data_IF_505593322359
#
_entry.id   IF_505593322359
#
_cell.length_a   1.000
_cell.length_b   1.000
_cell.length_c   1.000
_cell.angle_alpha   90.00
_cell.angle_beta   90.00
_cell.angle_gamma   90.00
#
_symmetry.space_group_name_H-M   'P 1'
#
loop_
_entity.id
_entity.type
_entity.pdbx_description
1 polymer ?
#
# COMPACT_ATOMS: atom_id res chain seq x y z
N UNK A 1 6.77 20.77 7.97
CA UNK A 1 6.94 19.27 7.71
C UNK A 1 6.02 18.40 6.84
N UNK A 2 5.99 17.87 5.72
CA UNK A 2 4.80 17.64 5.25
C UNK A 2 4.89 16.30 5.94
N UNK A 3 3.54 15.43 6.68
CA UNK A 3 3.41 14.38 6.95
C UNK A 3 2.63 13.32 6.53
N UNK A 4 2.90 11.89 6.68
CA UNK A 4 2.16 11.22 6.13
C UNK A 4 0.66 11.53 5.34
N UNK A 5 0.05 11.44 6.60
CA UNK A 5 -1.67 11.88 6.54
C UNK A 5 -1.67 12.73 5.59
N UNK A 6 -1.20 13.89 5.24
CA UNK A 6 -1.23 14.46 4.42
C UNK A 6 -0.92 14.28 3.27
N UNK A 7 -0.30 13.34 2.83
CA UNK A 7 0.35 12.52 1.56
C UNK A 7 -0.97 11.50 1.52
N UNK A 8 -1.23 11.09 2.25
CA UNK A 8 -2.69 10.31 2.11
C UNK A 8 -3.88 10.88 2.07
N UNK A 9 -3.84 12.42 2.39
CA UNK A 9 -4.84 12.79 2.08
C UNK A 9 -5.01 13.51 0.24
N UNK A 10 -4.13 13.17 -0.50
CA UNK A 10 -3.92 13.26 -1.97
C UNK A 10 -4.78 12.42 -2.38
N UNK A 11 -4.64 10.71 -2.11
CA UNK A 11 -5.08 9.62 -2.05
C UNK A 11 -6.86 9.53 -2.33
N UNK A 12 -7.46 9.86 -3.17
CA UNK A 12 -9.30 10.18 -3.50
C UNK A 12 -9.55 8.64 -2.67
N UNK A 13 -10.52 8.55 -2.00
CA UNK A 13 -11.44 7.63 -1.30
C UNK A 13 -10.55 6.60 -0.30
N UNK A 14 -9.41 7.06 0.04
CA UNK A 14 -8.25 6.66 1.25
C UNK A 14 -8.56 6.89 2.33
N UNK A 15 -8.97 6.01 3.56
CA UNK A 15 -9.51 6.24 5.10
C UNK A 15 -8.21 6.18 5.46
N UNK A 16 -8.02 7.11 6.19
CA UNK A 16 -6.47 6.99 7.23
C UNK A 16 -6.92 7.62 8.51
N UNK A 17 -6.58 6.90 9.62
CA UNK A 17 -7.02 7.00 11.09
C UNK A 17 -5.44 7.64 11.95
N UNK A 18 -5.93 8.21 12.97
CA UNK A 18 -4.55 8.73 13.73
C UNK A 18 -3.99 8.15 14.25
N UNK A 19 -4.10 6.53 14.88
CA UNK A 19 -3.44 5.63 14.79
C UNK A 19 -2.87 4.93 14.04
N UNK A 20 -2.26 5.35 12.81
CA UNK A 20 -1.72 5.47 11.09
C UNK A 20 -2.31 3.76 10.70
N UNK A 21 -3.41 3.72 10.97
CA UNK A 21 -4.34 2.64 10.41
C UNK A 21 -4.83 3.50 9.39
N UNK A 22 -4.95 2.59 7.99
CA UNK A 22 -5.85 2.85 6.73
C UNK A 22 -6.50 2.12 6.32
N UNK A 23 -7.43 2.14 5.12
CA UNK A 23 -8.27 1.90 4.37
C UNK A 23 -8.46 2.43 2.87
N UNK A 24 -8.19 1.69 2.09
CA UNK A 24 -8.39 2.08 0.93
C UNK A 24 -9.40 1.22 -0.37
N UNK A 25 -10.91 1.09 -0.17
CA UNK A 25 -11.13 -0.03 -0.91
C UNK A 25 -12.36 0.18 -2.33
N UNK A 26 -12.14 -0.02 -2.64
CA UNK A 26 -13.76 -0.15 -3.99
C UNK A 26 -14.50 -1.73 -4.47
N UNK A 27 -15.26 -2.27 -3.33
CA UNK A 27 -16.38 -2.97 -3.45
C UNK A 27 -17.08 -3.57 -4.62
N UNK A 28 -17.24 -2.74 -5.05
CA UNK A 28 -17.85 -2.57 -6.97
C UNK A 28 -16.87 -3.31 -7.57
N UNK A 29 -15.89 -2.60 -7.50
CA UNK A 29 -14.38 -3.04 -8.56
C UNK A 29 -13.91 -4.07 -7.69
N UNK A 30 -14.30 -4.79 -6.75
CA UNK A 30 -13.57 -5.98 -6.19
C UNK A 30 -12.33 -6.11 -5.79
N UNK A 31 -11.75 -4.89 -4.96
CA UNK A 31 -10.15 -4.62 -4.57
C UNK A 31 -10.31 -3.76 -2.96
N UNK A 32 -9.45 -4.33 -2.37
CA UNK A 32 -9.34 -3.72 -1.00
C UNK A 32 -7.57 -3.74 -0.85
N UNK A 33 -7.06 -2.57 0.20
CA UNK A 33 -6.08 -2.38 0.36
C UNK A 33 -6.24 -1.93 2.24
N UNK A 34 -5.87 -2.63 3.35
CA UNK A 34 -5.89 -2.52 4.24
C UNK A 34 -4.32 -2.22 4.98
N UNK A 35 -3.70 -1.11 5.51
CA UNK A 35 -2.61 -1.00 6.32
C UNK A 35 -2.53 -0.31 7.34
N UNK A 36 -1.21 -0.64 7.99
CA UNK A 36 -0.87 0.75 9.46
C UNK A 36 1.03 0.76 8.98
N UNK A 37 0.51 2.30 9.37
CA UNK A 37 1.67 2.70 9.07
C UNK A 37 2.70 3.09 10.57
N UNK A 38 3.93 2.67 10.33
CA UNK A 38 4.86 2.71 12.02
C UNK A 38 6.03 4.11 11.39
N UNK A 39 5.69 4.98 12.26
CA UNK A 39 6.86 5.50 11.79
C UNK A 39 7.44 6.15 13.68
N UNK A 40 8.57 6.80 13.51
CA UNK A 40 8.73 7.39 15.24
C UNK A 40 8.88 8.65 15.08
N UNK A 41 8.08 9.70 14.54
CA UNK A 41 7.88 10.73 14.70
C UNK A 41 8.96 11.72 13.35
N UNK A 42 9.94 10.92 13.15
CA UNK A 42 11.13 11.48 11.88
C UNK A 42 10.96 10.96 10.42
N UNK A 43 10.69 9.84 10.50
CA UNK A 43 10.50 8.71 9.48
C UNK A 43 9.58 7.87 9.67
N UNK A 44 8.62 7.05 8.21
CA UNK A 44 8.17 5.69 8.57
C UNK A 44 9.42 4.85 8.13
N UNK A 45 9.25 3.81 9.48
CA UNK A 45 9.87 2.58 9.37
C UNK A 45 9.73 1.32 8.62
N UNK A 46 8.25 1.17 8.66
CA UNK A 46 7.38 0.41 7.78
C UNK A 46 6.18 0.72 7.70
N UNK A 47 5.38 -0.12 6.96
CA UNK A 47 4.35 -0.54 6.38
C UNK A 47 3.63 -1.64 6.56
N UNK A 48 2.52 -2.21 7.31
CA UNK A 48 2.24 -3.36 7.39
C UNK A 48 1.04 -3.66 6.26
N UNK A 49 0.91 -3.83 5.08
CA UNK A 49 0.21 -4.07 3.95
C UNK A 49 -0.76 -5.47 3.97
N UNK A 50 -2.55 -5.22 3.59
CA UNK A 50 -2.86 -6.53 3.69
C UNK A 50 -4.06 -6.18 2.44
N UNK A 51 -3.55 -6.64 1.06
CA UNK A 51 -4.52 -6.42 -0.15
C UNK A 51 -5.42 -7.42 -0.93
N UNK A 52 -6.30 -7.51 -1.02
CA UNK A 52 -7.29 -7.99 -1.27
C UNK A 52 -8.22 -7.83 -3.02
N UNK A 53 -8.14 -8.74 -3.64
CA UNK A 53 -8.89 -8.31 -5.03
C UNK A 53 -9.90 -9.87 -5.15
N UNK A 54 -11.02 -9.74 -5.86
CA UNK A 54 -12.19 -10.71 -5.59
C UNK A 54 -12.22 -11.28 -6.90
N UNK A 55 -11.43 -10.87 -7.86
CA UNK A 55 -11.71 -10.94 -9.11
C UNK A 55 -10.23 -10.75 -9.96
N UNK A 56 -10.24 -11.16 -11.05
CA UNK A 56 -8.76 -10.90 -11.91
C UNK A 56 -8.14 -9.74 -11.97
N UNK A 57 -9.98 -8.82 -12.68
CA UNK A 57 -9.57 -7.49 -13.03
C UNK A 57 -9.76 -6.84 -11.55
N UNK A 58 -10.38 -6.81 -10.49
CA UNK A 58 -10.02 -6.30 -9.21
C UNK A 58 -8.78 -6.68 -8.62
N UNK A 59 -7.83 -7.62 -8.89
CA UNK A 59 -6.44 -8.13 -8.43
C UNK A 59 -5.52 -6.66 -9.53
N UNK A 60 -6.06 -6.80 -10.80
CA UNK A 60 -5.43 -5.40 -11.81
C UNK A 60 -5.82 -4.12 -11.05
N UNK A 61 -6.66 -3.54 -10.75
CA UNK A 61 -7.27 -2.54 -9.68
C UNK A 61 -6.58 -2.27 -8.64
N UNK A 62 -6.58 -3.28 -8.07
CA UNK A 62 -5.58 -3.30 -6.49
C UNK A 62 -4.18 -3.09 -6.94
N UNK A 63 -3.50 -3.96 -7.95
CA UNK A 63 -2.09 -3.41 -8.48
C UNK A 63 -2.08 -2.11 -8.81
N UNK A 64 -2.98 -1.34 -9.42
CA UNK A 64 -2.97 -0.14 -9.85
C UNK A 64 -2.82 0.96 -8.51
N UNK A 65 -3.83 0.84 -7.28
CA UNK A 65 -3.80 1.45 -6.31
C UNK A 65 -2.55 0.95 -5.50
N UNK A 66 -2.10 0.02 -6.09
CA UNK A 66 -0.36 -0.10 -4.78
C UNK A 66 0.61 0.87 -5.44
N UNK A 67 0.56 0.76 -6.49
CA UNK A 67 1.41 1.35 -7.23
C UNK A 67 1.43 2.71 -6.64
N UNK A 68 0.17 3.85 -6.65
CA UNK A 68 -0.27 5.27 -6.41
C UNK A 68 0.02 5.11 -5.01
N UNK A 69 -0.43 4.50 -3.84
CA UNK A 69 -0.31 4.13 -2.48
C UNK A 69 1.53 4.46 -2.49
N UNK A 70 2.09 3.38 -2.82
CA UNK A 70 3.86 3.62 -3.09
C UNK A 70 4.54 4.80 -3.50
N UNK A 71 3.95 5.43 -4.69
CA UNK A 71 4.42 6.25 -5.07
C UNK A 71 4.08 8.01 -4.28
N UNK A 72 3.17 8.02 -3.13
CA UNK A 72 3.06 8.69 -2.06
C UNK A 72 3.62 8.44 -1.09
N UNK A 73 3.97 6.93 -0.46
CA UNK A 73 5.08 7.05 0.23
C UNK A 73 6.81 7.12 0.26
N UNK A 74 7.24 7.18 -0.71
CA UNK A 74 8.94 7.36 -1.17
C UNK A 74 9.24 6.75 -2.56
N UNK A 75 9.93 7.22 -3.10
CA UNK A 75 10.56 6.74 -4.51
C UNK A 75 10.22 5.00 -4.83
N UNK A 76 9.56 4.81 -5.82
CA UNK A 76 9.23 3.28 -5.72
C UNK A 76 10.61 2.49 -5.84
N UNK A 77 11.69 2.51 -6.34
CA UNK A 77 13.11 1.95 -6.86
C UNK A 77 13.37 2.24 -4.90
N UNK A 78 13.24 2.79 -4.31
CA UNK A 78 13.96 2.65 -2.44
C UNK A 78 12.83 2.19 -1.85
N UNK A 79 12.00 1.26 -2.35
CA UNK A 79 11.00 0.60 -1.65
C UNK A 79 11.53 -1.32 -1.29
N UNK A 80 11.69 -1.53 -0.26
CA UNK A 80 11.66 -2.80 -0.21
C UNK A 80 10.23 -3.99 0.17
N UNK A 81 10.18 -4.53 -0.28
CA UNK A 81 8.70 -5.31 0.09
C UNK A 81 8.80 -6.26 0.76
N UNK A 82 8.57 -6.95 1.71
CA UNK A 82 8.76 -8.36 2.42
C UNK A 82 7.04 -9.34 2.67
N UNK A 83 7.62 -10.25 1.66
CA UNK A 83 6.19 -10.86 1.17
C UNK A 83 6.02 -12.13 2.19
N UNK A 84 4.78 -12.14 2.90
CA UNK A 84 4.35 -13.42 3.99
C UNK A 84 3.36 -14.47 2.74
N UNK A 85 3.55 -16.10 3.48
CA UNK A 85 4.40 -16.05 4.60
C UNK A 85 5.88 -16.45 4.02
N UNK A 86 6.24 -16.54 2.76
CA UNK A 86 7.59 -16.55 2.41
C UNK A 86 8.21 -16.13 2.61
N UNK A 87 8.29 -14.94 3.52
CA UNK A 87 9.69 -14.15 4.65
C UNK A 87 10.52 -13.52 3.34
N UNK A 88 10.64 -13.39 1.78
CA UNK A 88 11.49 -13.60 0.48
C UNK A 88 11.03 -11.34 0.71
N UNK A 89 12.30 -10.72 0.95
CA UNK A 89 12.44 -9.82 0.18
C UNK A 89 12.97 -9.10 -1.01
N UNK A 90 11.95 -8.81 -1.77
CA UNK A 90 11.30 -8.20 -2.98
C UNK A 90 11.39 -6.93 -3.20
N UNK A 91 11.75 -6.53 -4.56
CA UNK A 91 11.30 -4.99 -5.06
C UNK A 91 10.16 -4.92 -5.42
N UNK A 92 9.56 -3.92 -5.77
CA UNK A 92 8.22 -3.68 -6.59
C UNK A 92 8.22 -4.39 -7.77
N UNK A 93 9.06 -4.44 -8.50
CA UNK A 93 8.85 -5.04 -9.74
C UNK A 93 8.75 -6.79 -9.68
N UNK A 94 9.78 -7.43 -9.16
CA UNK A 94 9.65 -8.34 -8.37
C UNK A 94 8.45 -8.61 -7.94
N UNK A 95 7.82 -8.04 -7.06
CA UNK A 95 6.28 -8.74 -6.74
C UNK A 95 5.07 -8.82 -7.37
N UNK A 96 5.40 -7.57 -8.22
CA UNK A 96 4.04 -7.30 -8.92
C UNK A 96 4.27 -9.09 -10.20
N UNK A 97 5.28 -9.43 -10.12
CA UNK A 97 5.34 -10.71 -11.14
C UNK A 97 5.39 -11.86 -10.58
N UNK A 98 4.71 -11.92 -9.15
CA UNK A 98 4.39 -12.95 -8.37
C UNK A 98 3.10 -13.28 -8.13
N UNK A 99 2.74 -11.88 -8.04
CA UNK A 99 1.19 -11.49 -7.70
C UNK A 99 0.01 -11.66 -9.47
N UNK A 100 1.02 -11.21 -10.57
CA UNK A 100 -0.17 -11.45 -11.58
C UNK A 100 -0.01 -12.98 -12.06
#
# INVERSE_FOLDING_TARGET
METVASRFESLEGLFFEWDGSFTWANQSQGWQIDGTVYDNGQAIQYVDLHGRGSSEEGREFLLDRLRALFSVFSDPASISLLRIPDRTWQDLQAFEKDVC
#
